data_IF_390051165435
#
_entry.id   IF_390051165435
#
_cell.length_a   1.000
_cell.length_b   1.000
_cell.length_c   1.000
_cell.angle_alpha   90.00
_cell.angle_beta   90.00
_cell.angle_gamma   90.00
#
_symmetry.space_group_name_H-M   'P 1'
#
loop_
_entity.id
_entity.type
_entity.pdbx_description
1 polymer ?
#
# COMPACT_ATOMS: atom_id res chain seq x y z
N UNK A 1 25.96 -26.78 70.65
CA UNK A 1 27.83 -26.50 70.49
C UNK A 1 27.99 -26.18 69.25
N UNK A 2 27.57 -24.88 68.84
CA UNK A 2 28.53 -24.06 68.44
C UNK A 2 29.18 -24.50 67.28
N UNK A 3 29.78 -24.17 66.20
CA UNK A 3 29.90 -22.74 65.64
C UNK A 3 29.41 -22.34 64.31
N UNK A 4 29.15 -21.45 63.77
CA UNK A 4 29.76 -20.57 63.14
C UNK A 4 30.77 -20.88 61.86
N UNK A 5 30.94 -20.16 60.78
CA UNK A 5 31.35 -19.09 60.03
C UNK A 5 30.63 -18.88 58.72
N UNK A 6 29.95 -17.63 58.21
CA UNK A 6 30.78 -16.36 57.74
C UNK A 6 30.75 -16.82 56.16
N UNK A 7 30.30 -15.81 55.53
CA UNK A 7 30.48 -15.78 54.11
C UNK A 7 29.64 -14.65 52.92
N UNK A 8 29.85 -13.46 53.04
CA UNK A 8 29.19 -12.13 52.55
C UNK A 8 29.36 -12.83 50.89
N UNK A 9 27.83 -12.61 50.26
CA UNK A 9 28.18 -12.09 48.52
C UNK A 9 26.99 -11.31 48.51
N UNK A 10 27.92 -9.65 48.21
CA UNK A 10 27.54 -8.48 47.51
C UNK A 10 27.55 -8.86 46.22
N UNK A 11 26.68 -9.28 45.27
CA UNK A 11 26.56 -9.34 43.74
C UNK A 11 25.52 -8.23 43.35
N UNK A 12 25.90 -7.06 43.24
CA UNK A 12 26.12 -6.15 42.74
C UNK A 12 25.83 -6.62 40.89
N UNK A 13 24.44 -6.90 40.89
CA UNK A 13 23.97 -6.71 38.98
C UNK A 13 22.97 -5.91 38.74
N UNK A 14 23.39 -4.37 38.69
CA UNK A 14 22.19 -3.72 38.17
C UNK A 14 21.90 -4.13 36.47
N UNK A 15 21.23 -4.29 36.92
CA UNK A 15 20.20 -4.15 35.82
C UNK A 15 20.24 -2.94 34.67
N UNK A 16 21.12 -2.94 34.02
CA UNK A 16 21.19 -2.06 32.57
C UNK A 16 19.81 -2.52 31.89
N UNK A 17 18.72 -1.50 32.37
CA UNK A 17 17.34 -1.23 31.54
C UNK A 17 18.16 -0.59 30.36
N UNK A 18 18.28 -1.54 28.92
CA UNK A 18 18.80 -1.20 27.67
C UNK A 18 17.34 -0.25 27.52
N UNK A 19 18.11 1.31 27.27
CA UNK A 19 16.90 2.13 26.69
C UNK A 19 16.66 1.89 25.51
N UNK A 20 15.32 1.10 25.05
CA UNK A 20 14.12 1.15 23.76
C UNK A 20 14.91 3.04 23.52
N UNK A 21 15.62 3.07 22.30
CA UNK A 21 15.75 4.20 21.67
C UNK A 21 14.10 3.90 20.56
N UNK A 22 13.54 5.39 20.69
CA UNK A 22 12.30 5.44 19.56
C UNK A 22 12.97 5.04 18.52
N UNK A 23 12.78 4.23 18.00
CA UNK A 23 13.06 3.87 16.23
C UNK A 23 12.51 4.71 16.03
N UNK A 24 12.96 6.49 15.17
CA UNK A 24 11.98 6.78 14.05
C UNK A 24 11.52 5.91 12.97
N UNK A 25 9.99 5.49 12.95
CA UNK A 25 9.57 4.80 12.38
C UNK A 25 9.20 5.48 11.22
N UNK A 26 9.79 5.49 9.98
CA UNK A 26 9.20 6.46 8.71
C UNK A 26 7.92 5.62 8.46
N UNK A 27 7.11 6.45 8.37
CA UNK A 27 5.89 6.70 8.10
C UNK A 27 5.52 5.50 7.11
N UNK A 28 4.74 4.80 6.88
CA UNK A 28 4.80 3.71 6.05
C UNK A 28 4.04 4.50 4.62
N UNK A 29 4.54 4.50 3.53
CA UNK A 29 4.68 5.28 2.20
C UNK A 29 3.12 4.53 1.88
N UNK A 30 2.46 5.46 1.08
CA UNK A 30 1.16 4.91 -0.34
C UNK A 30 1.40 4.95 -1.47
N UNK A 31 1.54 4.40 -2.51
CA UNK A 31 1.32 4.94 -3.50
C UNK A 31 -0.45 5.70 -4.31
N UNK A 32 -0.32 6.59 -4.57
CA UNK A 32 -1.70 7.07 -4.94
C UNK A 32 -1.86 7.92 -6.36
N UNK A 33 -2.99 7.55 -6.97
CA UNK A 33 -3.26 8.05 -8.71
C UNK A 33 -3.75 9.65 -8.32
N UNK A 34 -3.42 10.46 -8.93
CA UNK A 34 -3.82 11.91 -9.05
C UNK A 34 -5.69 11.97 -9.59
N UNK A 35 -6.13 11.93 -8.84
CA UNK A 35 -7.79 11.74 -9.21
C UNK A 35 -7.52 13.05 -10.78
N UNK A 36 -7.08 14.11 -10.25
CA UNK A 36 -7.68 15.60 -11.42
C UNK A 36 -7.31 14.71 -12.83
N UNK A 37 -5.74 14.53 -12.57
CA UNK A 37 -4.58 14.30 -13.60
C UNK A 37 -5.42 13.29 -14.51
N UNK A 38 -5.68 12.24 -13.61
CA UNK A 38 -6.48 11.30 -14.79
C UNK A 38 -7.79 11.54 -15.56
N UNK A 39 -8.35 12.42 -14.20
CA UNK A 39 -10.01 12.75 -15.34
C UNK A 39 -9.64 13.74 -16.40
N UNK A 40 -8.82 14.73 -16.29
CA UNK A 40 -8.87 15.72 -17.26
C UNK A 40 -7.47 15.61 -18.14
N UNK A 41 -6.25 15.05 -18.28
CA UNK A 41 -5.41 14.89 -18.78
C UNK A 41 -5.40 13.47 -19.30
N UNK A 42 -6.21 12.68 -19.11
CA UNK A 42 -5.84 10.91 -19.28
C UNK A 42 -4.74 10.56 -19.04
N UNK A 43 -3.96 10.97 -17.69
CA UNK A 43 -2.99 10.30 -17.48
C UNK A 43 -2.75 9.96 -16.34
N UNK A 44 -2.28 8.65 -16.42
CA UNK A 44 -2.05 7.93 -14.50
C UNK A 44 -0.80 8.49 -14.31
N UNK A 45 -1.00 9.72 -13.04
CA UNK A 45 0.07 10.13 -12.43
C UNK A 45 -0.11 9.58 -10.86
N UNK A 46 1.06 8.75 -10.41
CA UNK A 46 1.13 8.14 -9.23
C UNK A 46 2.33 9.04 -8.42
N UNK A 47 1.73 9.34 -7.64
CA UNK A 47 2.31 9.60 -6.37
C UNK A 47 2.76 9.11 -4.92
N UNK A 48 4.21 9.58 -4.27
CA UNK A 48 3.83 8.82 -2.95
C UNK A 48 3.71 9.71 -2.21
N UNK A 49 2.62 9.33 -0.75
CA UNK A 49 2.98 10.19 0.27
C UNK A 49 2.82 8.99 1.61
N UNK A 50 2.76 9.88 2.36
CA UNK A 50 2.77 8.95 4.20
C UNK A 50 1.21 8.59 4.47
N UNK A 51 1.01 7.64 4.29
CA UNK A 51 -0.33 7.03 5.04
C UNK A 51 -1.06 7.93 6.19
N UNK A 52 0.37 7.94 7.39
CA UNK A 52 0.20 8.47 8.76
C UNK A 52 0.54 9.65 9.45
N UNK A 53 0.25 10.73 9.53
CA UNK A 53 1.18 11.77 9.68
C UNK A 53 0.75 13.48 9.04
N UNK A 54 -0.01 12.69 8.07
CA UNK A 54 -0.94 13.90 6.92
C UNK A 54 -2.10 14.24 7.55
N UNK A 55 -1.97 15.45 8.31
CA UNK A 55 -3.77 15.43 8.55
C UNK A 55 -4.87 15.77 7.08
N UNK A 56 -4.21 15.73 6.02
CA UNK A 56 -5.10 16.58 4.95
C UNK A 56 -5.04 15.43 3.91
N UNK A 57 -4.43 14.36 4.12
CA UNK A 57 -4.41 13.33 3.05
C UNK A 57 -6.14 12.76 2.93
N UNK A 58 -6.78 13.17 1.32
CA UNK A 58 -7.86 12.78 1.28
C UNK A 58 -8.16 12.10 -0.36
N UNK A 59 -8.19 10.78 -0.12
CA UNK A 59 -8.46 9.60 -0.58
C UNK A 59 -8.92 8.74 -0.80
N UNK A 60 -9.85 8.01 -1.78
CA UNK A 60 -10.78 6.86 -2.29
C UNK A 60 -10.05 5.76 -2.39
N UNK A 61 -10.21 4.73 -1.44
CA UNK A 61 -9.58 3.25 -2.07
C UNK A 61 -10.74 2.44 -2.83
N UNK A 62 -10.30 2.09 -4.05
CA UNK A 62 -11.17 1.16 -4.82
C UNK A 62 -10.52 -0.41 -4.63
N UNK A 63 -11.04 -1.28 -3.65
CA UNK A 63 -10.82 -2.56 -3.98
C UNK A 63 -11.76 -3.49 -4.47
N UNK A 64 -11.50 -4.66 -5.07
CA UNK A 64 -12.57 -5.33 -5.29
C UNK A 64 -12.74 -6.57 -5.13
N UNK A 65 -13.74 -7.29 -4.57
CA UNK A 65 -14.22 -8.88 -3.94
C UNK A 65 -13.91 -9.47 -5.02
N UNK A 66 -13.65 -10.59 -4.18
CA UNK A 66 -12.73 -11.98 -5.34
C UNK A 66 -14.42 -12.40 -5.81
N UNK A 67 -14.16 -12.46 -6.95
CA UNK A 67 -15.98 -13.22 -7.67
C UNK A 67 -16.37 -12.14 -8.03
N UNK A 68 -16.06 -10.84 -8.11
CA UNK A 68 -17.17 -9.81 -8.72
C UNK A 68 -17.27 -9.55 -9.90
N UNK A 69 -15.66 -9.01 -10.06
CA UNK A 69 -15.66 -8.89 -11.66
C UNK A 69 -15.43 -10.57 -12.68
N UNK A 70 -15.09 -10.15 -14.03
CA UNK A 70 -15.38 -11.53 -15.07
C UNK A 70 -13.19 -11.59 -14.84
N UNK A 71 -12.82 -12.60 -13.98
CA UNK A 71 -11.49 -13.09 -13.95
C UNK A 71 -11.01 -13.73 -15.27
N UNK A 72 -10.08 -13.06 -16.34
CA UNK A 72 -9.20 -13.92 -17.00
C UNK A 72 -8.08 -14.59 -16.92
N UNK A 73 -8.20 -15.78 -16.90
CA UNK A 73 -7.35 -16.92 -16.66
C UNK A 73 -6.22 -16.51 -17.88
N UNK A 74 -4.77 -16.25 -17.79
CA UNK A 74 -3.85 -16.30 -18.97
C UNK A 74 -3.01 -17.37 -18.26
N UNK A 75 -2.69 -18.41 -19.27
CA UNK A 75 -1.47 -19.36 -18.99
C UNK A 75 -0.24 -18.32 -19.55
N UNK A 76 0.50 -18.39 -18.26
CA UNK A 76 1.97 -18.03 -17.96
C UNK A 76 3.02 -18.20 -19.34
N UNK A 77 2.94 -19.49 -19.99
CA UNK A 77 3.87 -19.98 -19.99
C UNK A 77 5.16 -20.94 -19.39
N UNK A 78 4.88 -20.27 -18.20
CA UNK A 78 5.98 -20.39 -17.50
C UNK A 78 5.52 -21.86 -16.30
N UNK A 79 4.60 -22.45 -16.42
CA UNK A 79 3.89 -23.51 -15.78
C UNK A 79 3.08 -23.05 -14.80
N UNK A 80 2.45 -21.81 -14.74
CA UNK A 80 1.46 -21.81 -13.76
C UNK A 80 0.21 -20.79 -14.45
N UNK A 81 -1.31 -20.66 -14.23
CA UNK A 81 -1.78 -20.06 -14.68
C UNK A 81 -1.89 -18.70 -13.93
N UNK A 82 -2.28 -17.28 -14.53
CA UNK A 82 -2.44 -16.43 -13.30
C UNK A 82 -3.94 -15.80 -14.01
N UNK A 83 -5.09 -15.28 -12.72
CA UNK A 83 -6.36 -14.80 -12.81
C UNK A 83 -5.65 -13.41 -12.75
N UNK A 84 -6.08 -12.57 -14.24
CA UNK A 84 -6.44 -11.25 -14.08
C UNK A 84 -7.46 -10.26 -13.73
N UNK A 85 -7.83 -9.89 -12.97
CA UNK A 85 -8.67 -9.01 -12.80
C UNK A 85 -8.86 -7.21 -13.41
N UNK A 86 -9.04 -7.25 -14.40
CA UNK A 86 -8.40 -5.73 -14.92
C UNK A 86 -9.32 -5.04 -15.21
N UNK A 87 -9.87 -3.79 -15.19
CA UNK A 87 -10.62 -2.14 -15.27
C UNK A 87 -9.70 -1.62 -16.97
N UNK A 88 -10.63 -1.60 -17.72
CA UNK A 88 -10.14 -0.49 -18.84
C UNK A 88 -9.47 0.86 -18.73
N UNK A 89 -8.35 1.09 -18.94
CA UNK A 89 -7.50 2.66 -18.89
C UNK A 89 -9.21 3.72 -18.98
N UNK A 90 -9.88 3.66 -19.89
CA UNK A 90 -10.92 4.91 -20.35
C UNK A 90 -11.73 4.52 -19.63
N UNK A 91 -12.15 3.30 -19.14
CA UNK A 91 -13.07 3.08 -17.96
C UNK A 91 -12.71 4.27 -16.26
N UNK A 92 -11.01 3.68 -16.26
CA UNK A 92 -10.31 4.40 -14.78
C UNK A 92 -10.85 6.34 -15.03
N UNK A 93 -10.07 6.45 -16.19
CA UNK A 93 -10.46 7.84 -16.65
C UNK A 93 -11.86 8.40 -16.61
N UNK A 94 -13.04 7.48 -17.18
CA UNK A 94 -14.18 8.08 -16.96
C UNK A 94 -14.37 8.11 -15.44
N UNK A 95 -14.33 7.32 -14.49
CA UNK A 95 -14.51 7.00 -13.14
C UNK A 95 -13.47 7.75 -12.16
N UNK A 96 -12.69 8.31 -12.54
CA UNK A 96 -12.09 9.91 -12.04
C UNK A 96 -12.47 10.78 -12.58
N UNK A 97 -13.25 10.89 -13.75
CA UNK A 97 -14.09 11.70 -14.25
C UNK A 97 -15.11 12.34 -13.50
N UNK A 98 -16.23 11.08 -12.93
CA UNK A 98 -17.43 11.07 -12.13
C UNK A 98 -17.00 11.20 -10.85
N UNK A 99 -15.65 10.98 -10.19
CA UNK A 99 -15.48 11.15 -8.85
C UNK A 99 -15.50 12.87 -8.56
N UNK A 100 -14.73 13.72 -10.02
CA UNK A 100 -15.03 14.93 -9.70
C UNK A 100 -16.02 16.18 -9.62
N UNK A 101 -17.04 15.02 -10.49
CA UNK A 101 -18.24 15.37 -10.05
C UNK A 101 -19.59 15.23 -9.16
N UNK A 102 -19.10 14.30 -8.37
CA UNK A 102 -19.75 13.52 -7.40
C UNK A 102 -19.83 14.53 -6.17
N UNK A 103 -20.88 14.66 -5.69
CA UNK A 103 -21.20 15.90 -4.77
C UNK A 103 -20.07 15.39 -3.28
N UNK A 104 -19.77 14.01 -2.93
CA UNK A 104 -19.14 13.10 -1.44
C UNK A 104 -17.42 13.31 -2.30
N UNK A 105 -17.50 13.03 -3.22
CA UNK A 105 -16.15 12.98 -4.17
C UNK A 105 -15.13 13.63 -4.66
N UNK A 106 -15.77 14.81 -5.15
CA UNK A 106 -15.22 16.09 -6.00
C UNK A 106 -14.12 16.20 -5.03
N UNK A 107 -13.88 15.87 -3.17
CA UNK A 107 -13.25 16.91 -2.40
C UNK A 107 -12.20 15.81 -2.39
N UNK A 108 -12.00 14.26 -2.80
CA UNK A 108 -11.00 13.74 -2.78
C UNK A 108 -9.57 14.06 -3.81
N UNK A 109 -8.66 14.01 -3.53
CA UNK A 109 -7.43 14.64 -4.30
C UNK A 109 -6.88 13.03 -4.90
N UNK A 110 -7.12 11.92 -4.58
CA UNK A 110 -5.95 10.69 -5.16
C UNK A 110 -7.10 9.81 -5.05
N UNK A 111 -6.69 8.65 -5.29
CA UNK A 111 -7.35 7.07 -5.36
C UNK A 111 -6.44 6.05 -5.27
N UNK A 112 -6.89 5.34 -4.40
CA UNK A 112 -5.90 4.30 -4.35
C UNK A 112 -6.48 2.72 -4.86
N UNK A 113 -5.64 2.06 -5.56
CA UNK A 113 -6.09 1.23 -6.45
C UNK A 113 -5.17 -0.03 -5.94
N UNK A 114 -5.64 -1.28 -5.93
CA UNK A 114 -4.89 -2.50 -4.76
C UNK A 114 -4.00 -3.18 -5.97
N UNK A 115 -4.37 -2.90 -6.97
CA UNK A 115 -3.56 -3.31 -8.15
C UNK A 115 -4.05 -2.59 -10.24
N UNK A 116 -3.02 -2.54 -10.45
CA UNK A 116 -2.71 -2.03 -11.56
C UNK A 116 -1.89 -2.38 -12.65
N UNK A 117 -2.52 -2.89 -13.60
CA UNK A 117 -1.80 -3.75 -14.89
C UNK A 117 -1.72 -2.32 -16.49
N UNK A 118 -0.57 -1.67 -16.31
CA UNK A 118 -0.72 -0.53 -17.25
C UNK A 118 -0.13 -1.31 -18.84
N UNK A 119 0.77 -2.04 -18.85
CA UNK A 119 0.89 -2.90 -20.27
C UNK A 119 0.81 -4.14 -20.21
N UNK A 120 -0.52 -4.51 -20.94
CA UNK A 120 -1.11 -6.06 -21.48
C UNK A 120 -0.37 -6.63 -22.41
N UNK A 121 0.96 -5.16 -23.62
CA UNK A 121 1.12 -5.67 -24.64
C UNK A 121 2.58 -6.45 -24.63
N UNK A 122 3.00 -6.36 -23.16
CA UNK A 122 5.00 -6.56 -23.18
C UNK A 122 4.28 -7.48 -22.02
N UNK A 123 5.32 -8.95 -22.16
CA UNK A 123 4.65 -10.42 -21.30
C UNK A 123 5.66 -9.59 -19.91
N UNK A 124 6.92 -9.23 -20.39
CA UNK A 124 7.97 -8.39 -19.22
C UNK A 124 7.21 -7.61 -17.95
N UNK A 125 6.43 -7.23 -18.51
CA UNK A 125 5.73 -5.86 -18.03
C UNK A 125 4.61 -6.27 -17.37
N UNK A 126 3.79 -7.14 -17.83
CA UNK A 126 2.37 -7.97 -17.52
C UNK A 126 2.91 -8.84 -15.99
N UNK A 127 3.84 -9.27 -15.81
CA UNK A 127 4.36 -9.58 -14.51
C UNK A 127 4.86 -8.78 -13.45
N UNK A 128 4.77 -7.82 -13.76
CA UNK A 128 5.42 -6.64 -12.66
C UNK A 128 4.00 -6.19 -12.19
N UNK A 129 2.82 -6.36 -11.27
CA UNK A 129 2.09 -5.86 -10.47
C UNK A 129 2.90 -4.83 -10.11
N UNK A 130 2.78 -4.00 -10.49
CA UNK A 130 2.98 -2.50 -9.58
C UNK A 130 1.93 -2.62 -8.49
N UNK A 131 2.06 -3.51 -7.28
CA UNK A 131 1.72 -3.39 -5.92
C UNK A 131 1.82 -2.11 -5.56
N UNK A 132 0.87 -0.86 -5.17
CA UNK A 132 1.24 0.15 -4.77
C UNK A 132 1.75 -0.31 -3.19
N UNK A 133 2.77 -0.62 -2.85
CA UNK A 133 3.70 -0.94 -1.64
C UNK A 133 3.51 0.34 -0.59
#
# INVERSE_FOLDING_TARGET
MTRGEGGEEEETTADQVVKDQPTEENPFQVVLIDIKKAAKENVIHCIEKPLMGTDDLKFVAISYRWGELQETTVDTQLGYLTSITSFDLDSFFLLCRTMTEEVHLKHMDYVWVDAICVDQTNDERRKAPRFIK
#
